data_IF_887479307117
#
_entry.id   IF_887479307117
#
_cell.length_a   1.000
_cell.length_b   1.000
_cell.length_c   1.000
_cell.angle_alpha   90.00
_cell.angle_beta   90.00
_cell.angle_gamma   90.00
#
_symmetry.space_group_name_H-M   'P 1'
#
loop_
_entity.id
_entity.type
_entity.pdbx_description
1 polymer ?
#
# COMPACT_ATOMS: atom_id res chain seq x y z
N UNK A 1 -6.44 8.94 4.33
CA UNK A 1 -5.92 7.88 3.19
C UNK A 1 -7.05 7.98 2.00
N UNK A 2 -6.52 7.77 0.35
CA UNK A 2 -7.60 7.91 -0.48
C UNK A 2 -6.78 6.24 -1.44
N UNK A 3 -7.75 5.57 -2.05
CA UNK A 3 -8.08 4.42 -2.99
C UNK A 3 -8.90 4.65 -3.81
N UNK A 4 -9.06 4.19 -5.41
CA UNK A 4 -9.66 3.82 -6.29
C UNK A 4 -10.48 2.39 -5.89
N UNK A 5 -9.76 1.72 -5.36
CA UNK A 5 -10.25 0.19 -5.53
C UNK A 5 -10.86 0.23 -4.17
N UNK A 6 -12.11 -0.47 -4.71
CA UNK A 6 -13.65 -0.60 -3.59
C UNK A 6 -12.80 -1.94 -2.73
N UNK A 7 -12.22 -2.47 -3.12
CA UNK A 7 -11.44 -3.76 -2.03
C UNK A 7 -11.20 -2.95 -1.07
N UNK A 8 -9.86 -2.18 -1.32
CA UNK A 8 -9.08 -1.20 0.16
C UNK A 8 -10.27 -0.52 0.63
N UNK A 9 -11.34 -0.07 0.12
CA UNK A 9 -11.59 0.63 0.78
C UNK A 9 -12.99 -0.39 1.68
N UNK A 10 -13.50 -1.36 1.06
CA UNK A 10 -14.16 -2.21 1.90
C UNK A 10 -13.29 -2.92 3.27
N UNK A 11 -11.58 -3.24 3.15
CA UNK A 11 -11.23 -3.37 4.10
C UNK A 11 -11.02 -2.66 5.43
N UNK A 12 -11.03 -1.22 4.83
CA UNK A 12 -10.49 -0.09 6.35
C UNK A 12 -11.97 -0.10 7.14
N UNK A 13 -13.20 -0.42 6.05
CA UNK A 13 -14.57 -0.11 6.88
C UNK A 13 -15.16 -1.18 7.46
N UNK A 14 -14.56 -2.15 7.01
CA UNK A 14 -14.43 -3.76 7.71
C UNK A 14 -13.70 -3.98 9.22
N UNK A 15 -12.58 -3.67 8.68
CA UNK A 15 -11.78 -3.43 10.13
C UNK A 15 -12.53 -2.26 11.01
N UNK A 16 -12.53 -1.24 10.36
CA UNK A 16 -13.01 -0.31 11.68
C UNK A 16 -14.10 -0.73 12.06
N UNK A 17 -14.97 -1.69 11.53
CA UNK A 17 -16.49 -1.74 11.89
C UNK A 17 -16.59 -3.16 12.80
N UNK A 18 -15.72 -4.48 12.15
CA UNK A 18 -15.57 -5.66 12.87
C UNK A 18 -14.37 -6.60 12.85
N UNK A 19 -12.65 -5.72 13.31
CA UNK A 19 -11.87 -6.21 13.28
C UNK A 19 -12.08 -7.72 13.37
N UNK A 20 -12.22 -8.39 14.35
CA UNK A 20 -12.48 -9.72 14.78
C UNK A 20 -13.26 -10.83 13.92
N UNK A 21 -14.04 -10.54 13.07
CA UNK A 21 -15.20 -11.10 11.66
C UNK A 21 -13.91 -11.23 10.35
N UNK A 22 -13.07 -10.16 10.34
CA UNK A 22 -11.91 -9.72 9.61
C UNK A 22 -10.58 -10.23 9.79
N UNK A 23 -10.31 -10.74 11.38
CA UNK A 23 -9.32 -11.31 11.57
C UNK A 23 -9.24 -13.08 11.70
N UNK A 24 -10.91 -13.04 12.08
CA UNK A 24 -11.18 -14.74 11.92
C UNK A 24 -11.21 -15.35 10.00
N UNK A 25 -11.48 -14.19 8.96
CA UNK A 25 -11.51 -14.47 7.52
C UNK A 25 -10.36 -14.66 7.21
N UNK A 26 -9.20 -13.88 7.92
CA UNK A 26 -8.05 -13.97 7.35
C UNK A 26 -6.70 -14.70 7.58
N UNK A 27 -7.49 -15.22 8.93
CA UNK A 27 -6.53 -16.40 9.86
C UNK A 27 -6.61 -17.65 9.54
N UNK A 28 -6.52 -18.50 8.14
CA UNK A 28 -6.31 -19.33 7.24
C UNK A 28 -4.60 -19.60 6.57
N UNK A 29 -4.37 -20.86 6.79
CA UNK A 29 -3.08 -21.72 6.35
C UNK A 29 -3.28 -21.36 5.10
N UNK A 30 -1.86 -21.63 4.36
CA UNK A 30 -1.60 -21.48 3.03
C UNK A 30 -2.07 -22.78 2.36
N UNK A 31 -3.25 -22.39 1.69
CA UNK A 31 -3.79 -23.62 0.89
C UNK A 31 -3.74 -23.14 -0.42
N UNK A 32 -2.73 -23.61 -1.59
CA UNK A 32 -3.08 -23.22 -3.08
C UNK A 32 -4.29 -22.89 -3.57
N UNK A 33 -5.26 -24.69 -3.48
CA UNK A 33 -6.88 -23.94 -3.87
C UNK A 33 -7.63 -23.16 -3.27
N UNK A 34 -7.67 -22.96 -2.16
CA UNK A 34 -8.02 -21.36 -1.81
C UNK A 34 -7.69 -20.31 -1.94
N UNK A 35 -6.14 -19.68 -2.26
CA UNK A 35 -5.72 -18.83 -3.11
C UNK A 35 -6.82 -18.32 -4.35
N UNK A 36 -6.47 -19.90 -4.81
CA UNK A 36 -7.30 -19.07 -6.14
C UNK A 36 -8.84 -19.30 -6.42
N UNK A 37 -9.39 -19.74 -5.57
CA UNK A 37 -10.80 -19.74 -5.32
C UNK A 37 -11.41 -18.39 -4.87
N UNK A 38 -10.73 -17.98 -4.00
CA UNK A 38 -11.34 -16.66 -3.22
C UNK A 38 -10.28 -15.91 -4.19
N UNK A 39 -9.39 -15.93 -5.02
CA UNK A 39 -9.28 -14.82 -6.33
C UNK A 39 -10.21 -14.86 -7.05
N UNK A 40 -10.69 -15.82 -7.46
CA UNK A 40 -11.70 -15.48 -8.32
C UNK A 40 -13.17 -15.35 -7.87
N UNK A 41 -13.49 -15.68 -7.01
CA UNK A 41 -14.45 -15.04 -5.72
C UNK A 41 -15.12 -13.69 -5.47
N UNK A 42 -13.49 -13.13 -5.52
CA UNK A 42 -13.44 -11.71 -4.90
C UNK A 42 -13.30 -10.83 -6.28
N UNK A 43 -13.24 -11.61 -7.39
CA UNK A 43 -13.18 -11.00 -8.62
C UNK A 43 -14.72 -11.12 -8.94
N UNK A 44 -15.22 -12.09 -8.90
CA UNK A 44 -16.82 -11.90 -9.13
C UNK A 44 -17.96 -10.95 -8.37
N UNK A 45 -17.34 -10.72 -6.89
CA UNK A 45 -17.81 -9.62 -6.30
C UNK A 45 -17.74 -8.32 -6.42
N UNK A 46 -16.21 -7.62 -6.65
CA UNK A 46 -15.74 -6.59 -7.25
C UNK A 46 -17.20 -5.31 -7.27
N UNK A 47 -17.87 -5.46 -8.22
CA UNK A 47 -18.37 -4.59 -8.85
C UNK A 47 -19.91 -4.73 -8.17
N UNK A 48 -20.42 -5.80 -7.29
CA UNK A 48 -21.31 -5.62 -6.60
C UNK A 48 -21.01 -5.18 -4.71
N UNK A 49 -19.99 -5.33 -4.68
CA UNK A 49 -19.05 -4.63 -3.67
C UNK A 49 -19.17 -3.14 -3.51
N UNK A 50 -18.53 -2.59 -4.46
CA UNK A 50 -18.41 -1.58 -4.92
C UNK A 50 -19.41 -0.53 -4.91
N UNK A 51 -20.43 -1.50 -5.45
CA UNK A 51 -21.44 -0.47 -5.59
C UNK A 51 -22.88 -0.47 -4.15
N UNK A 52 -22.58 -1.43 -3.56
CA UNK A 52 -22.99 -1.59 -2.00
C UNK A 52 -22.45 -0.49 -0.84
N UNK A 53 -21.20 -0.32 -1.29
CA UNK A 53 -19.94 0.19 -0.38
C UNK A 53 -20.68 1.80 -0.71
N UNK A 54 -21.17 1.95 -1.35
CA UNK A 54 -21.99 3.60 -2.33
C UNK A 54 -22.98 3.74 -1.56
N UNK A 55 -23.93 2.86 -1.62
CA UNK A 55 -25.22 3.01 -1.16
C UNK A 55 -25.71 2.96 0.14
N UNK A 56 -24.68 2.07 0.65
CA UNK A 56 -25.58 1.97 2.40
C UNK A 56 -23.85 2.07 3.16
N UNK A 57 -24.54 3.22 3.63
CA UNK A 57 -22.93 3.73 4.81
C UNK A 57 -22.45 2.79 5.73
N UNK A 58 -23.19 1.67 6.35
CA UNK A 58 -23.38 0.68 6.72
C UNK A 58 -22.63 -0.99 6.39
N UNK A 59 -22.64 -0.84 5.23
CA UNK A 59 -22.60 -1.92 4.75
C UNK A 59 -20.53 -2.29 4.31
N UNK A 60 -20.38 -3.63 4.76
CA UNK A 60 -19.04 -4.37 4.78
C UNK A 60 -18.89 -5.69 4.57
N UNK A 61 -18.20 -6.08 3.90
CA UNK A 61 -18.25 -7.40 4.15
C UNK A 61 -16.59 -7.98 4.37
N UNK A 62 -16.79 -8.12 5.90
CA UNK A 62 -15.76 -8.91 6.45
C UNK A 62 -14.88 -9.74 5.46
N UNK A 63 -15.65 -11.11 5.04
CA UNK A 63 -15.08 -12.14 4.96
C UNK A 63 -14.31 -11.75 3.65
N UNK A 64 -14.62 -10.83 2.91
CA UNK A 64 -14.36 -10.28 1.52
C UNK A 64 -12.91 -9.45 1.87
N UNK A 65 -12.93 -8.92 2.54
CA UNK A 65 -11.93 -8.41 3.47
C UNK A 65 -11.18 -8.87 4.33
N UNK A 66 -10.87 -9.84 4.84
CA UNK A 66 -10.09 -11.06 5.21
C UNK A 66 -9.79 -11.91 4.21
N UNK A 67 -10.56 -12.16 3.21
CA UNK A 67 -9.75 -12.89 1.98
C UNK A 67 -8.80 -12.53 1.25
N UNK A 68 -9.64 -10.87 0.93
CA UNK A 68 -8.87 -9.86 0.08
C UNK A 68 -6.83 -9.86 0.76
N UNK A 69 -6.86 -9.35 2.35
CA UNK A 69 -5.92 -9.27 3.24
C UNK A 69 -5.10 -10.58 3.16
N UNK A 70 -5.30 -12.27 3.66
CA UNK A 70 -5.19 -12.72 3.04
C UNK A 70 -4.16 -13.52 1.89
N UNK A 71 -5.08 -12.96 0.98
CA UNK A 71 -4.14 -13.44 -0.05
C UNK A 71 -3.48 -12.08 -0.86
N UNK A 72 -3.35 -11.51 -0.43
CA UNK A 72 -2.39 -10.42 -0.59
C UNK A 72 -1.43 -10.38 0.09
N UNK A 73 -1.04 -11.55 1.14
CA UNK A 73 0.30 -11.79 2.23
C UNK A 73 0.93 -12.92 1.07
N UNK A 74 -0.17 -13.72 0.23
CA UNK A 74 0.62 -14.94 -0.34
C UNK A 74 0.35 -15.28 -1.83
N UNK A 75 0.15 -13.87 -2.36
CA UNK A 75 0.40 -14.18 -4.31
C UNK A 75 1.66 -13.80 -4.05
N UNK A 76 2.00 -14.34 -5.39
CA UNK A 76 3.25 -13.64 -5.61
C UNK A 76 2.85 -12.89 -7.01
N UNK A 77 3.74 -12.12 -7.30
CA UNK A 77 3.58 -10.92 -8.20
C UNK A 77 2.63 -9.82 -8.25
N UNK A 78 1.97 -9.61 -10.01
CA UNK A 78 1.06 -8.35 -9.85
C UNK A 78 -0.48 -9.60 -9.92
N UNK A 79 -1.48 -8.92 -9.85
CA UNK A 79 -2.29 -9.06 -10.37
C UNK A 79 -3.46 -10.05 -9.53
N UNK A 80 -3.10 -9.74 -7.97
CA UNK A 80 -3.85 -10.19 -7.18
C UNK A 80 -5.84 -9.48 -6.81
N UNK A 81 -6.88 -10.29 -6.71
CA UNK A 81 -8.06 -9.98 -7.56
C UNK A 81 -7.74 -8.37 -9.10
N UNK A 82 -7.14 -8.58 -9.63
CA UNK A 82 -7.15 -7.74 -11.29
C UNK A 82 -8.29 -9.10 -11.43
N UNK A 83 -9.17 -8.48 -12.57
CA UNK A 83 -9.82 -8.99 -13.75
C UNK A 83 -9.30 -9.46 -15.07
N UNK A 84 -7.66 -8.73 -15.43
CA UNK A 84 -6.96 -8.98 -16.01
C UNK A 84 -6.65 -10.40 -16.12
N UNK A 85 -6.92 -11.76 -17.13
CA UNK A 85 -6.40 -12.74 -17.02
C UNK A 85 -5.08 -12.55 -17.35
N UNK A 86 -4.11 -11.77 -16.88
CA UNK A 86 -2.53 -12.15 -17.40
C UNK A 86 -1.91 -13.43 -17.77
N UNK A 87 -2.68 -14.01 -16.06
CA UNK A 87 -1.89 -15.78 -16.50
C UNK A 87 -3.11 -16.88 -16.45
N UNK A 88 -2.85 -17.79 -16.45
CA UNK A 88 -3.43 -19.08 -17.00
C UNK A 88 -3.53 -19.24 -15.46
N UNK A 89 -4.90 -19.91 -15.21
CA UNK A 89 -5.36 -20.03 -13.78
C UNK A 89 -4.42 -21.61 -13.41
N UNK A 90 -4.05 -21.77 -12.31
CA UNK A 90 -2.83 -22.92 -11.88
C UNK A 90 -4.02 -24.22 -12.34
N UNK A 91 -3.23 -25.04 -13.06
CA UNK A 91 -3.63 -26.44 -13.43
C UNK A 91 -3.50 -27.29 -12.20
N UNK A 92 -4.61 -27.19 -11.08
CA UNK A 92 -4.78 -28.30 -9.89
C UNK A 92 -4.54 -29.43 -10.41
N UNK A 93 -3.67 -30.26 -10.79
CA UNK A 93 -3.57 -31.80 -11.26
C UNK A 93 -2.85 -32.18 -12.47
N UNK A 94 -1.85 -30.74 -12.93
CA UNK A 94 -1.12 -31.26 -14.29
C UNK A 94 0.02 -31.66 -13.64
N UNK A 95 0.40 -32.55 -14.30
CA UNK A 95 1.92 -33.35 -14.31
C UNK A 95 3.13 -33.05 -14.00
N UNK A 96 3.19 -32.88 -12.30
CA UNK A 96 4.12 -32.03 -11.42
C UNK A 96 5.72 -31.78 -11.49
N UNK A 97 5.90 -30.91 -12.47
CA UNK A 97 7.45 -30.34 -12.07
C UNK A 97 7.85 -29.47 -11.36
N UNK A 98 7.65 -29.78 -10.06
CA UNK A 98 7.62 -29.12 -8.82
C UNK A 98 6.88 -27.67 -8.95
N UNK A 99 7.16 -26.68 -7.98
CA UNK A 99 6.78 -25.77 -7.98
C UNK A 99 6.94 -24.65 -8.69
N UNK A 100 8.16 -24.44 -9.30
CA UNK A 100 8.66 -23.73 -10.41
C UNK A 100 8.05 -23.23 -11.64
N UNK A 101 6.94 -23.26 -12.46
CA UNK A 101 6.52 -23.41 -14.05
C UNK A 101 6.41 -21.41 -13.85
N UNK A 102 7.48 -21.47 -15.16
CA UNK A 102 7.12 -19.47 -15.18
C UNK A 102 5.77 -19.13 -16.02
N UNK A 103 5.06 -20.03 -15.85
CA UNK A 103 3.52 -19.65 -15.99
C UNK A 103 2.02 -19.97 -15.43
N UNK A 104 2.78 -20.13 -13.96
CA UNK A 104 1.89 -20.49 -13.13
C UNK A 104 1.78 -19.71 -11.66
N UNK A 105 0.96 -18.88 -11.23
CA UNK A 105 0.70 -18.28 -9.65
C UNK A 105 0.93 -19.14 -8.90
N UNK A 106 1.56 -19.67 -7.55
CA UNK A 106 1.74 -20.10 -6.99
C UNK A 106 1.61 -19.56 -4.94
N UNK A 107 1.51 -19.77 -4.17
CA UNK A 107 1.27 -19.53 -3.19
C UNK A 107 3.13 -19.36 -2.77
N UNK A 108 3.55 -18.68 -1.65
CA UNK A 108 4.52 -18.57 -1.20
C UNK A 108 4.63 -19.52 -0.27
N UNK A 109 5.35 -21.09 -0.68
CA UNK A 109 5.55 -22.25 -0.06
C UNK A 109 7.14 -22.38 0.05
N UNK A 110 8.02 -21.00 0.23
CA UNK A 110 9.31 -20.84 1.10
C UNK A 110 8.91 -20.56 2.86
N UNK A 111 9.48 -20.10 3.54
CA UNK A 111 10.14 -20.48 5.02
C UNK A 111 9.42 -18.70 5.23
N UNK A 112 9.06 -18.06 3.97
CA UNK A 112 8.98 -16.43 4.24
C UNK A 112 7.51 -16.59 4.37
N UNK A 113 6.90 -17.67 3.62
CA UNK A 113 5.92 -17.71 3.24
C UNK A 113 4.51 -18.35 4.12
N UNK A 114 4.89 -17.82 5.54
CA UNK A 114 3.73 -18.04 6.58
C UNK A 114 2.41 -17.59 6.32
N UNK A 115 2.30 -16.64 5.33
CA UNK A 115 1.13 -16.15 5.04
C UNK A 115 1.06 -15.04 6.35
N UNK A 116 -0.45 -14.48 6.82
CA UNK A 116 -0.46 -13.28 7.89
C UNK A 116 0.02 -13.65 8.99
N UNK A 117 0.44 -14.86 9.41
CA UNK A 117 1.64 -14.90 10.48
C UNK A 117 2.72 -15.09 10.45
N UNK A 118 3.70 -14.44 9.15
CA UNK A 118 4.72 -14.09 8.72
C UNK A 118 5.36 -13.18 10.30
N UNK A 119 6.20 -13.25 10.69
CA UNK A 119 7.09 -12.84 12.09
C UNK A 119 7.38 -11.33 11.18
N UNK A 120 6.55 -10.35 12.03
CA UNK A 120 6.47 -9.02 11.62
C UNK A 120 7.54 -8.33 12.01
N UNK A 121 8.96 -7.99 11.54
CA UNK A 121 10.18 -7.58 11.86
C UNK A 121 10.02 -5.85 12.47
N UNK A 122 10.13 -5.52 13.63
CA UNK A 122 10.09 -4.32 13.80
C UNK A 122 10.20 -3.38 12.84
N UNK A 123 9.30 -2.29 12.71
CA UNK A 123 9.38 -1.27 12.08
C UNK A 123 11.20 -0.43 12.14
N UNK A 124 11.47 0.16 11.08
CA UNK A 124 12.87 0.68 11.28
C UNK A 124 12.71 1.90 11.91
N UNK A 125 11.61 2.39 12.38
CA UNK A 125 11.10 3.46 13.36
C UNK A 125 10.46 3.01 14.52
N UNK A 126 10.87 1.89 15.09
CA UNK A 126 10.69 1.38 16.34
C UNK A 126 11.33 0.66 17.07
N UNK A 127 12.08 1.62 18.29
CA UNK A 127 13.23 1.17 19.39
C UNK A 127 12.82 -0.21 20.28
N UNK A 128 11.71 -0.68 19.81
CA UNK A 128 11.51 -1.47 20.89
C UNK A 128 11.10 -2.71 20.32
N UNK A 129 11.79 -3.70 20.04
CA UNK A 129 11.11 -5.06 19.47
C UNK A 129 9.56 -5.69 20.40
N UNK A 130 8.39 -5.57 18.99
CA UNK A 130 7.59 -5.53 18.80
C UNK A 130 7.00 -6.93 18.66
N UNK A 131 7.01 -7.54 20.07
CA UNK A 131 6.26 -8.47 20.27
C UNK A 131 5.39 -9.27 19.17
N UNK A 132 5.65 -10.91 18.37
CA UNK A 132 4.61 -11.08 17.46
C UNK A 132 3.36 -10.75 17.84
N UNK A 133 2.45 -9.96 17.76
CA UNK A 133 1.31 -9.58 17.77
C UNK A 133 0.28 -10.67 16.88
N UNK A 134 -0.29 -11.80 17.48
CA UNK A 134 -1.66 -12.23 16.73
C UNK A 134 -2.31 -11.70 15.16
N UNK A 135 -2.62 -11.90 14.59
CA UNK A 135 -4.07 -11.22 13.30
C UNK A 135 -4.88 -10.74 14.24
N UNK A 136 -5.46 -11.08 14.92
CA UNK A 136 -6.62 -10.13 15.58
C UNK A 136 -6.29 -9.22 16.67
N UNK A 137 -5.02 -8.99 17.08
CA UNK A 137 -4.59 -7.97 18.45
C UNK A 137 -4.30 -6.95 17.19
N UNK A 138 -3.86 -7.02 16.01
CA UNK A 138 -2.70 -6.36 15.04
C UNK A 138 -4.36 -5.38 14.63
N UNK A 139 -5.16 -6.27 13.92
CA UNK A 139 -6.37 -5.49 13.49
C UNK A 139 -7.62 -4.87 14.22
N UNK A 140 -7.65 -5.27 15.61
CA UNK A 140 -7.85 -4.47 16.85
C UNK A 140 -7.01 -3.08 16.77
N UNK A 141 -6.15 -3.19 17.18
CA UNK A 141 -5.63 -1.95 17.22
C UNK A 141 -5.21 -1.01 16.15
N UNK A 142 -5.35 -1.19 14.83
CA UNK A 142 -5.73 -0.85 13.93
C UNK A 142 -7.12 -0.10 13.65
N UNK A 143 -7.98 -0.85 14.27
CA UNK A 143 -9.53 -0.29 13.91
C UNK A 143 -9.33 0.81 15.05
N UNK A 144 -8.90 0.76 16.31
CA UNK A 144 -8.51 2.08 17.04
C UNK A 144 -7.96 2.95 16.53
N UNK A 145 -6.55 2.84 15.81
CA UNK A 145 -5.72 3.81 14.71
C UNK A 145 -6.95 4.23 13.81
N UNK A 146 -7.69 3.99 13.50
CA UNK A 146 -8.55 4.11 12.29
C UNK A 146 -9.97 5.67 12.76
N UNK A 147 -10.16 5.39 14.10
CA UNK A 147 -10.80 6.05 14.82
C UNK A 147 -10.61 7.57 14.20
N UNK A 148 -8.64 8.07 14.37
CA UNK A 148 -8.64 9.74 13.55
C UNK A 148 -8.25 9.13 11.90
N UNK A 149 -8.78 8.24 11.40
CA UNK A 149 -7.87 8.22 10.27
C UNK A 149 -9.61 8.26 8.84
N UNK A 150 -9.44 9.94 8.06
CA UNK A 150 -10.66 9.47 7.08
C UNK A 150 -10.13 8.73 5.92
N UNK A 151 -11.07 7.69 5.59
CA UNK A 151 -10.63 7.26 4.05
C UNK A 151 -11.88 7.51 3.27
N UNK A 152 -10.88 7.91 2.26
CA UNK A 152 -11.99 8.24 0.77
C UNK A 152 -11.67 7.22 -0.60
N UNK A 153 -12.98 7.02 -1.44
CA UNK A 153 -12.62 6.31 -2.05
C UNK A 153 -12.67 7.55 -3.34
N UNK A 154 -12.11 6.97 -4.47
CA UNK A 154 -11.75 8.03 -5.95
C UNK A 154 -10.52 8.52 -6.12
N UNK A 155 -10.98 9.64 -7.04
CA UNK A 155 -9.65 10.14 -7.91
C UNK A 155 -9.11 11.15 -6.86
N UNK A 156 -7.91 10.78 -6.83
CA UNK A 156 -6.68 11.23 -5.55
C UNK A 156 -6.71 12.88 -5.41
N UNK A 157 -7.07 13.88 -6.53
CA UNK A 157 -7.29 15.21 -6.85
C UNK A 157 -8.23 15.18 -5.67
N UNK A 158 -9.29 14.61 -5.48
CA UNK A 158 -10.05 15.24 -3.86
C UNK A 158 -9.78 15.86 -2.86
N UNK A 159 -8.82 14.71 -2.74
CA UNK A 159 -7.79 14.48 -1.37
C UNK A 159 -6.90 15.64 -1.20
N UNK A 160 -6.30 16.43 -2.19
CA UNK A 160 -4.98 17.20 -2.30
C UNK A 160 -5.86 18.90 -2.72
N UNK A 161 -7.13 18.97 -2.38
CA UNK A 161 -7.74 20.24 -2.31
C UNK A 161 -7.04 21.21 -1.57
N UNK A 162 -7.17 22.87 -1.20
CA UNK A 162 -6.19 23.47 -0.48
C UNK A 162 -7.34 22.97 1.02
N UNK A 163 -8.89 22.54 0.72
CA UNK A 163 -9.60 22.92 1.82
C UNK A 163 -9.01 21.47 2.71
N UNK A 164 -8.94 20.34 1.95
CA UNK A 164 -8.85 19.21 2.73
C UNK A 164 -7.05 19.30 3.02
N UNK A 165 -6.37 19.92 2.90
CA UNK A 165 -4.95 20.26 3.30
C UNK A 165 -5.24 21.12 4.60
N UNK A 166 -6.04 21.73 4.74
CA UNK A 166 -6.02 22.67 5.25
C UNK A 166 -5.85 24.48 5.25
N UNK A 167 -5.28 24.24 4.50
CA UNK A 167 -4.23 25.31 3.59
C UNK A 167 -5.08 26.89 3.45
N UNK A 168 -6.57 26.67 3.45
CA UNK A 168 -7.60 28.15 3.04
C UNK A 168 -7.71 28.53 4.53
N UNK A 169 -7.48 29.01 5.86
CA UNK A 169 -7.97 29.27 7.12
C UNK A 169 -6.95 29.98 7.98
N UNK A 170 -5.58 29.58 7.70
CA UNK A 170 -4.78 30.38 8.36
C UNK A 170 -3.20 30.41 7.95
N UNK A 171 -2.10 31.27 7.55
CA UNK A 171 -1.09 31.03 7.12
C UNK A 171 -0.12 30.55 7.86
N UNK A 172 -0.04 30.69 8.85
CA UNK A 172 1.03 29.76 9.87
C UNK A 172 0.59 28.76 10.72
N UNK A 173 -0.42 27.98 10.70
CA UNK A 173 -1.00 27.49 11.21
C UNK A 173 -0.57 26.05 11.57
N UNK A 174 -0.95 25.37 10.10
CA UNK A 174 -0.35 23.70 10.09
C UNK A 174 0.30 23.44 9.23
N UNK A 175 1.27 22.67 9.33
CA UNK A 175 2.17 21.66 8.23
C UNK A 175 1.17 20.05 7.94
N UNK A 176 0.72 20.74 6.17
CA UNK A 176 0.57 19.14 6.06
C UNK A 176 1.69 17.94 5.80
N UNK A 177 1.63 16.86 5.63
CA UNK A 177 2.75 15.52 5.02
C UNK A 177 1.64 15.36 3.92
N UNK A 178 1.79 15.09 2.97
CA UNK A 178 1.31 14.13 1.72
C UNK A 178 1.94 13.30 1.23
N UNK A 179 1.63 11.61 1.08
CA UNK A 179 2.63 10.77 0.58
C UNK A 179 1.64 10.37 -0.44
N UNK A 180 2.15 10.39 -1.71
CA UNK A 180 1.82 9.74 -2.65
C UNK A 180 2.54 8.48 -3.46
N UNK A 181 1.64 7.74 -3.55
CA UNK A 181 2.30 6.00 -4.28
C UNK A 181 1.28 6.08 -5.92
N UNK A 182 1.45 6.51 -6.66
CA UNK A 182 1.21 6.30 -7.91
C UNK A 182 1.53 5.26 -8.44
N UNK A 183 0.72 4.73 -9.65
CA UNK A 183 1.23 3.26 -10.46
C UNK A 183 2.50 3.72 -11.03
N UNK A 184 3.84 2.77 -10.79
CA UNK A 184 4.91 2.89 -11.04
C UNK A 184 5.44 2.97 -12.50
N UNK A 185 5.62 3.86 -13.53
CA UNK A 185 5.86 3.71 -15.05
C UNK A 185 6.33 2.32 -15.44
N UNK A 186 7.42 1.51 -14.56
CA UNK A 186 8.22 0.39 -15.39
C UNK A 186 7.98 -0.75 -14.46
N UNK A 187 6.82 -0.98 -14.23
CA UNK A 187 5.93 -1.93 -13.21
C UNK A 187 5.14 -2.57 -14.00
N UNK A 188 5.72 -4.04 -14.24
CA UNK A 188 4.51 -5.13 -15.14
C UNK A 188 3.22 -5.31 -13.39
N UNK A 189 2.57 -4.19 -12.80
CA UNK A 189 1.63 -4.30 -12.12
C UNK A 189 0.15 -3.83 -12.29
N UNK A 190 -0.74 -4.64 -12.32
CA UNK A 190 -1.85 -4.16 -13.32
C UNK A 190 -2.64 -4.03 -11.99
N UNK A 191 -2.96 -2.42 -12.16
CA UNK A 191 -3.51 -2.04 -10.94
C UNK A 191 -5.76 -2.06 -11.43
N UNK A 192 -5.73 -2.67 -10.68
CA UNK A 192 -7.51 -3.22 -11.02
C UNK A 192 -9.07 -1.60 -11.38
N UNK A 193 -7.76 -0.40 -10.85
CA UNK A 193 -8.63 0.67 -11.78
C UNK A 193 -8.18 1.16 -12.73
N UNK A 194 -8.87 1.28 -13.58
CA UNK A 194 -8.91 1.55 -15.27
C UNK A 194 -7.97 3.03 -15.02
N UNK A 195 -7.19 3.34 -15.77
CA UNK A 195 -6.13 4.16 -16.40
C UNK A 195 -5.04 4.39 -16.92
N UNK A 196 -4.83 5.06 -18.15
CA UNK A 196 -2.93 4.21 -18.10
C UNK A 196 -1.91 4.96 -17.28
N UNK A 197 -1.60 4.59 -16.98
CA UNK A 197 -0.11 4.08 -15.83
C UNK A 197 0.56 5.55 -16.02
N UNK A 198 0.80 5.80 -17.33
CA UNK A 198 1.62 7.27 -17.47
C UNK A 198 0.93 8.31 -17.95
N UNK A 199 -0.11 8.60 -17.76
CA UNK A 199 -1.15 9.20 -17.45
C UNK A 199 -1.45 9.74 -16.19
N UNK A 200 -1.49 8.58 -15.08
CA UNK A 200 -1.74 9.13 -13.68
C UNK A 200 -0.41 9.55 -12.88
N UNK A 201 0.73 8.89 -13.15
CA UNK A 201 2.35 9.15 -12.47
C UNK A 201 2.18 10.42 -13.15
N UNK A 202 2.49 11.11 -14.83
CA UNK A 202 2.57 12.17 -15.22
C UNK A 202 1.63 13.36 -14.63
N UNK A 203 0.25 12.99 -14.47
CA UNK A 203 -0.36 14.49 -13.28
C UNK A 203 0.29 14.48 -11.96
N UNK A 204 0.56 13.12 -11.31
CA UNK A 204 0.64 13.36 -9.69
C UNK A 204 2.73 14.01 -9.22
N UNK A 205 3.67 13.56 -10.66
CA UNK A 205 4.51 14.63 -10.95
C UNK A 205 4.07 15.89 -10.89
N UNK A 206 3.31 16.49 -11.93
CA UNK A 206 2.69 17.48 -12.42
C UNK A 206 2.59 18.55 -10.70
N UNK A 207 1.63 18.06 -10.67
CA UNK A 207 1.43 18.46 -8.49
C UNK A 207 2.00 18.71 -8.46
N UNK A 208 2.81 17.52 -7.86
CA UNK A 208 4.24 18.01 -7.23
C UNK A 208 5.12 18.64 -7.31
N UNK A 209 5.38 19.15 -8.37
CA UNK A 209 6.46 20.30 -8.99
C UNK A 209 5.55 21.82 -8.77
N UNK A 210 3.95 22.01 -9.06
CA UNK A 210 3.37 22.71 -9.01
C UNK A 210 3.47 23.20 -6.99
N UNK A 211 2.65 22.13 -5.91
CA UNK A 211 3.01 22.48 -4.89
C UNK A 211 4.24 22.14 -4.09
N UNK A 212 5.33 21.68 -4.44
CA UNK A 212 6.45 21.54 -3.66
C UNK A 212 6.91 22.43 -3.30
N UNK A 213 7.27 24.30 -3.65
CA UNK A 213 7.49 25.31 -3.28
C UNK A 213 6.65 25.61 -2.21
N UNK A 214 5.52 24.68 -1.30
CA UNK A 214 4.76 25.57 -0.40
C UNK A 214 5.35 24.64 0.77
N UNK A 215 5.80 25.98 1.72
CA UNK A 215 6.36 25.50 2.89
C UNK A 215 4.91 25.26 4.05
N UNK A 216 3.93 24.86 3.79
CA UNK A 216 3.16 24.18 4.32
C UNK A 216 3.09 22.67 4.31
N UNK A 217 3.32 22.26 2.65
CA UNK A 217 3.49 20.93 2.44
C UNK A 217 4.52 20.52 2.43
N UNK A 218 4.64 18.86 3.18
CA UNK A 218 5.93 17.64 3.63
C UNK A 218 5.21 16.70 2.39
N UNK A 219 5.94 17.12 0.97
CA UNK A 219 5.20 16.14 -0.05
C UNK A 219 6.58 14.97 -0.46
N UNK A 220 6.31 14.31 -0.34
CA UNK A 220 6.65 12.73 -0.34
C UNK A 220 6.05 11.95 -1.89
N UNK A 221 6.95 11.67 -3.04
CA UNK A 221 6.64 11.03 -4.07
C UNK A 221 7.46 9.63 -3.89
N UNK A 222 6.54 8.36 -3.93
CA UNK A 222 7.24 7.18 -4.60
C UNK A 222 7.32 7.08 -6.16
N UNK A 223 8.78 5.90 -6.45
CA UNK A 223 8.66 6.09 -8.14
C UNK A 223 9.66 5.01 -8.23
N UNK A 224 10.16 4.55 -9.37
CA UNK A 224 11.29 3.74 -9.55
C UNK A 224 12.48 4.82 -10.10
N UNK A 225 13.58 4.58 -9.60
CA UNK A 225 14.80 5.20 -10.25
C UNK A 225 14.49 5.97 -11.13
N UNK A 226 15.00 7.60 -11.41
CA UNK A 226 14.76 8.02 -12.64
C UNK A 226 13.10 8.66 -12.93
N UNK A 227 12.37 8.04 -12.66
CA UNK A 227 10.63 8.02 -12.87
C UNK A 227 10.34 9.76 -12.85
N UNK A 228 10.91 10.39 -11.44
CA UNK A 228 10.37 11.55 -11.29
C UNK A 228 11.88 12.42 -11.17
N UNK A 229 13.31 12.33 -11.91
CA UNK A 229 14.03 13.03 -12.12
C UNK A 229 13.59 14.61 -12.38
N UNK A 230 12.78 14.98 -12.82
CA UNK A 230 12.38 16.32 -13.21
C UNK A 230 12.37 16.82 -11.76
N UNK A 231 11.81 16.87 -11.08
CA UNK A 231 11.63 17.21 -9.63
C UNK A 231 12.61 17.47 -9.00
N UNK A 232 13.94 16.55 -8.86
CA UNK A 232 15.50 17.20 -8.64
C UNK A 232 15.78 18.53 -9.15
N UNK A 233 15.33 19.02 -10.41
CA UNK A 233 16.02 20.33 -10.72
C UNK A 233 15.86 21.43 -10.19
N UNK A 234 14.43 21.24 -9.90
CA UNK A 234 13.17 22.01 -8.82
C UNK A 234 13.40 22.28 -7.19
N UNK A 235 14.43 21.48 -7.15
CA UNK A 235 15.25 21.34 -5.27
C UNK A 235 14.50 19.96 -4.65
N UNK A 236 13.82 19.11 -5.31
CA UNK A 236 13.67 17.85 -4.80
C UNK A 236 14.64 17.37 -3.93
N UNK A 237 14.40 16.48 -3.14
CA UNK A 237 15.83 15.59 -2.89
C UNK A 237 15.30 14.03 -2.76
N UNK A 238 15.92 13.17 -3.84
CA UNK A 238 15.71 11.65 -3.67
C UNK A 238 16.62 11.03 -2.40
N UNK A 239 15.83 10.13 -1.75
CA UNK A 239 16.11 9.18 -1.38
C UNK A 239 16.12 7.46 -1.65
N UNK A 240 17.03 6.91 -1.73
CA UNK A 240 16.88 5.33 -1.95
C UNK A 240 15.98 4.67 -0.84
N UNK A 241 15.31 4.00 -1.11
CA UNK A 241 14.67 3.51 -0.49
C UNK A 241 14.66 1.67 -0.54
N UNK A 242 15.02 0.87 0.42
CA UNK A 242 15.22 -0.37 0.53
C UNK A 242 14.28 -1.23 1.14
N UNK A 243 13.17 -2.07 0.02
CA UNK A 243 12.27 -2.55 0.80
C UNK A 243 13.23 -3.96 1.31
N UNK A 244 13.32 -4.23 2.65
CA UNK A 244 13.75 -5.54 3.11
C UNK A 244 12.42 -6.19 2.80
N UNK A 245 12.45 -7.12 1.44
CA UNK A 245 12.04 -8.43 1.59
C UNK A 245 9.95 -8.06 0.55
N UNK A 246 10.44 -7.26 -0.73
CA UNK A 246 9.35 -7.95 -1.48
C UNK A 246 8.67 -9.23 -1.65
N UNK A 247 7.52 -9.97 -2.31
CA UNK A 247 7.38 -10.91 -2.85
C UNK A 247 8.12 -12.00 -3.56
N UNK A 248 8.90 -11.15 -4.22
CA UNK A 248 9.79 -11.86 -5.31
C UNK A 248 11.58 -12.34 -4.39
N UNK A 249 11.71 -12.59 -3.66
CA UNK A 249 12.89 -12.57 -2.85
C UNK A 249 13.46 -14.38 -2.65
N UNK A 250 12.50 -15.04 -3.81
CA UNK A 250 13.17 -16.25 -4.11
C UNK A 250 14.15 -16.67 -4.89
N UNK A 251 15.39 -16.48 -4.89
CA UNK A 251 16.06 -16.86 -5.79
C UNK A 251 17.05 -16.00 -6.66
N UNK A 252 16.70 -14.54 -6.79
CA UNK A 252 17.53 -14.02 -8.19
C UNK A 252 17.42 -12.11 -7.33
N UNK A 253 18.51 -12.16 -8.02
CA UNK A 253 19.05 -10.49 -7.82
C UNK A 253 17.89 -9.71 -8.26
N UNK A 254 17.04 -9.08 -7.50
CA UNK A 254 15.60 -8.46 -7.35
C UNK A 254 15.92 -7.15 -7.65
N UNK A 255 16.31 -6.60 -9.14
CA UNK A 255 16.51 -5.03 -9.66
C UNK A 255 15.35 -4.28 -9.05
N UNK A 256 14.06 -4.54 -9.35
CA UNK A 256 12.93 -3.84 -8.61
C UNK A 256 12.88 -3.26 -7.26
N UNK A 257 14.11 -3.99 -6.58
CA UNK A 257 14.06 -3.70 -4.74
C UNK A 257 14.93 -2.51 -4.55
N UNK A 258 16.13 -2.62 -5.79
CA UNK A 258 17.08 -1.53 -5.87
C UNK A 258 16.32 0.12 -6.41
N UNK A 259 15.52 0.08 -7.18
CA UNK A 259 15.11 1.37 -8.10
C UNK A 259 14.22 1.86 -7.40
N UNK A 260 13.74 0.99 -6.01
CA UNK A 260 12.02 1.95 -5.42
C UNK A 260 13.54 3.63 -4.85
N UNK A 261 12.78 4.74 -5.11
CA UNK A 261 13.10 5.94 -4.83
C UNK A 261 11.77 7.22 -4.20
N UNK A 262 12.08 7.72 -2.91
CA UNK A 262 11.31 8.74 -2.75
C UNK A 262 12.15 9.99 -2.93
N UNK A 263 10.88 10.80 -3.53
CA UNK A 263 10.95 12.52 -4.30
C UNK A 263 10.59 13.13 -2.88
N UNK A 264 11.54 13.50 -1.95
CA UNK A 264 11.20 14.59 -0.84
C UNK A 264 10.99 16.07 -1.14
N UNK A 265 9.77 16.79 -1.14
CA UNK A 265 9.89 18.38 -1.54
C UNK A 265 10.95 19.26 -0.61
N UNK A 266 11.27 20.37 -0.96
CA UNK A 266 12.12 21.25 -0.69
C UNK A 266 11.78 21.23 1.17
N UNK A 267 10.69 21.10 1.93
CA UNK A 267 10.50 21.93 2.45
C UNK A 267 10.20 20.91 3.28
N UNK A 268 10.67 19.10 2.80
CA UNK A 268 10.83 17.90 4.22
C UNK A 268 12.10 17.92 4.67
N UNK A 269 11.90 17.52 5.93
CA UNK A 269 12.67 18.07 6.89
C UNK A 269 13.79 16.97 6.89
N UNK A 270 14.96 17.06 7.00
CA UNK A 270 15.84 16.13 7.34
C UNK A 270 16.39 15.41 8.44
N UNK A 271 16.20 14.01 8.48
CA UNK A 271 16.00 13.47 10.30
C UNK A 271 17.36 13.76 10.62
N UNK A 272 18.25 13.65 10.06
CA UNK A 272 19.76 13.47 10.51
C UNK A 272 20.44 14.58 10.98
N UNK A 273 19.01 15.84 10.52
CA UNK A 273 19.99 17.50 11.36
C UNK A 273 18.78 17.73 11.69
N UNK A 274 17.87 17.49 12.30
CA UNK A 274 16.64 17.01 13.32
C UNK A 274 17.72 17.74 14.31
N UNK A 275 18.04 18.92 15.21
CA UNK A 275 18.38 18.69 16.42
C UNK A 275 17.12 17.71 17.59
N UNK A 276 17.36 17.28 18.05
CA UNK A 276 16.46 16.44 19.39
C UNK A 276 16.00 18.13 20.34
N UNK A 277 14.73 17.79 20.54
CA UNK A 277 14.15 18.91 21.61
C UNK A 277 15.22 18.85 22.79
N UNK A 278 16.22 18.75 23.47
CA UNK A 278 16.89 18.08 24.29
C UNK A 278 18.49 18.78 23.79
N UNK A 279 18.59 18.69 22.53
CA UNK A 279 20.23 19.24 21.98
C UNK A 279 20.50 20.84 22.36
N UNK A 280 19.48 21.80 22.79
CA UNK A 280 19.25 22.73 23.14
C UNK A 280 19.47 23.35 24.34
N UNK A 281 19.52 22.52 25.51
CA UNK A 281 20.14 22.89 26.83
C UNK A 281 21.87 22.29 27.10
N UNK A 282 22.47 22.16 26.41
CA UNK A 282 23.83 21.84 26.98
C UNK A 282 24.74 23.49 26.66
N UNK A 283 24.23 24.05 25.88
CA UNK A 283 24.96 25.55 25.46
C UNK A 283 23.92 26.68 26.02
N UNK A 284 24.64 26.32 27.85
CA UNK A 284 24.76 27.70 28.51
C UNK A 284 25.64 27.53 29.85
#
# INVERSE_FOLDING_TARGET
>A
INDLDGMVSNFWRAVRAAPAAVAEACDWPVIEADLHARHLWLIGQRESLTARLVADVEYFDARAAGWWAWGACMWIGDGWCSAKPRRKLPNIGGEGRGVHRPSQQLPHLSNAGVGVHAPRRASAFADEAVEFVGVAEWLQALSLRLRAVRVASGDWRRVVTPSVLHMSSQPDAAVCGVYLDPPYLAGNMDYAAGGTRTDLSAQVREWCADHGGDRRLRIVLSGHDGEHAALESVGWRVVEWKTKGGYASAGGDNANQRRERLWLSPACVDATKQRGLFDAAVSS
#
